data_IF_698323763795
#
_entry.id   IF_698323763795
#
_cell.length_a   1.000
_cell.length_b   1.000
_cell.length_c   1.000
_cell.angle_alpha   90.00
_cell.angle_beta   90.00
_cell.angle_gamma   90.00
#
_symmetry.space_group_name_H-M   'P 1'
#
loop_
_entity.id
_entity.type
_entity.pdbx_description
1 polymer ?
#
# COMPACT_ATOMS: atom_id res chain seq x y z
N UNK A 1 31.11 -13.81 23.76
CA UNK A 1 30.78 -12.69 22.84
C UNK A 1 29.50 -12.84 22.54
N UNK A 2 28.64 -11.51 22.72
CA UNK A 2 27.20 -11.53 22.95
C UNK A 2 26.87 -10.92 21.30
N UNK A 3 26.93 -11.06 19.99
CA UNK A 3 26.53 -10.44 18.95
C UNK A 3 25.46 -9.48 18.89
N UNK A 4 25.63 -8.05 18.86
CA UNK A 4 24.92 -7.14 18.92
C UNK A 4 24.18 -7.17 17.66
N UNK A 5 22.81 -7.54 17.85
CA UNK A 5 22.05 -7.57 16.67
C UNK A 5 21.32 -6.20 16.29
N UNK A 6 21.73 -5.53 15.14
CA UNK A 6 21.60 -4.25 15.32
C UNK A 6 20.34 -4.78 14.42
N UNK A 7 18.97 -4.21 15.03
CA UNK A 7 17.53 -4.77 14.53
C UNK A 7 18.06 -3.33 13.55
N UNK A 8 17.76 -2.62 12.05
CA UNK A 8 17.69 -1.93 11.05
C UNK A 8 16.26 -1.30 11.24
N UNK A 9 15.72 -0.60 12.26
CA UNK A 9 14.26 -0.24 11.74
C UNK A 9 13.51 -0.26 10.33
N UNK A 10 12.98 0.43 10.01
CA UNK A 10 12.30 0.49 8.41
C UNK A 10 11.90 2.26 8.98
N UNK A 11 12.52 2.95 8.30
CA UNK A 11 12.43 4.28 8.71
C UNK A 11 11.15 5.11 7.59
N UNK A 12 10.35 3.99 6.82
CA UNK A 12 9.41 4.50 5.67
C UNK A 12 9.26 2.60 5.52
N UNK A 13 7.57 3.61 4.99
CA UNK A 13 6.93 2.47 5.00
C UNK A 13 5.95 2.95 3.09
N UNK A 14 6.20 1.99 2.01
CA UNK A 14 5.77 2.13 0.81
C UNK A 14 4.12 1.72 0.66
N UNK A 15 3.56 3.16 0.23
CA UNK A 15 1.63 2.31 0.00
C UNK A 15 1.92 2.37 -1.00
N UNK A 16 0.84 1.49 -1.78
CA UNK A 16 0.42 1.05 -3.06
C UNK A 16 -0.74 2.41 -3.39
N UNK A 17 -1.43 2.56 -4.65
CA UNK A 17 -2.70 3.39 -4.19
C UNK A 17 -4.03 2.30 -3.37
N UNK A 18 -3.56 1.16 -3.62
CA UNK A 18 -5.30 0.36 -3.16
C UNK A 18 -4.80 0.27 -1.27
N UNK A 19 -3.65 0.54 -1.24
CA UNK A 19 -3.34 0.49 0.33
C UNK A 19 -3.74 2.23 0.98
N UNK A 20 -3.14 2.87 -0.22
CA UNK A 20 -3.41 3.91 0.77
C UNK A 20 -5.17 4.78 0.77
N UNK A 21 -5.51 4.21 -0.07
CA UNK A 21 -6.96 4.40 0.01
C UNK A 21 -7.62 3.93 0.94
N UNK A 22 -7.57 2.82 1.12
CA UNK A 22 -7.38 1.68 2.34
C UNK A 22 -7.83 2.37 3.80
N UNK A 23 -6.15 2.66 4.05
CA UNK A 23 -5.74 3.59 5.09
C UNK A 23 -6.27 4.46 5.42
N UNK A 24 -7.01 5.29 4.42
CA UNK A 24 -6.99 6.87 4.15
C UNK A 24 -8.98 6.84 4.76
N UNK A 25 -9.50 5.65 4.26
CA UNK A 25 -10.88 5.21 4.54
C UNK A 25 -11.01 4.90 5.97
N UNK A 26 -10.08 4.08 6.78
CA UNK A 26 -9.80 3.69 7.73
C UNK A 26 -9.87 4.73 9.06
N UNK A 27 -8.81 5.92 8.26
CA UNK A 27 -8.87 6.72 8.95
C UNK A 27 -9.76 7.93 9.36
N UNK A 28 -10.75 8.15 8.62
CA UNK A 28 -11.86 8.79 8.67
C UNK A 28 -13.03 7.93 8.57
N UNK A 29 -13.31 6.65 8.47
CA UNK A 29 -13.91 6.18 9.82
C UNK A 29 -14.01 6.20 11.26
N UNK A 30 -12.35 5.77 11.65
CA UNK A 30 -12.05 5.91 12.88
C UNK A 30 -12.40 7.28 13.32
N UNK A 31 -12.13 8.78 13.04
CA UNK A 31 -12.56 9.75 12.81
C UNK A 31 -13.63 10.35 12.90
N UNK A 32 -14.75 9.75 12.36
CA UNK A 32 -16.21 9.49 12.30
C UNK A 32 -16.71 9.06 13.93
N UNK A 33 -16.37 7.83 14.15
CA UNK A 33 -16.46 6.78 15.28
C UNK A 33 -16.21 8.39 16.37
N UNK A 34 -14.55 8.70 16.49
CA UNK A 34 -14.47 9.32 17.72
C UNK A 34 -15.27 10.48 18.15
N UNK A 35 -15.71 11.38 16.85
CA UNK A 35 -16.97 12.36 16.79
C UNK A 35 -18.27 11.90 17.67
N UNK A 36 -18.25 10.88 17.15
CA UNK A 36 -19.76 10.09 17.77
C UNK A 36 -19.44 10.08 19.27
N UNK A 37 -18.96 9.67 19.67
CA UNK A 37 -18.33 8.93 20.83
C UNK A 37 -18.06 10.28 21.89
N UNK A 38 -17.11 11.32 21.59
CA UNK A 38 -17.63 12.59 22.38
C UNK A 38 -18.97 13.31 22.27
N UNK A 39 -19.54 13.50 21.18
CA UNK A 39 -21.11 13.93 20.88
C UNK A 39 -22.12 13.29 22.12
N UNK A 40 -21.79 11.82 22.25
CA UNK A 40 -22.55 10.82 23.15
C UNK A 40 -22.48 11.60 24.30
N UNK A 41 -20.91 11.27 24.73
CA UNK A 41 -20.48 11.81 26.04
C UNK A 41 -21.49 13.55 26.41
N UNK A 42 -21.60 14.08 25.82
CA UNK A 42 -22.04 15.43 25.86
C UNK A 42 -23.42 15.56 26.04
N UNK A 43 -24.28 14.66 25.02
CA UNK A 43 -25.62 14.65 24.90
C UNK A 43 -26.36 13.96 26.04
N UNK A 44 -25.49 12.27 26.79
CA UNK A 44 -25.92 12.46 28.01
C UNK A 44 -25.79 13.03 29.48
N UNK A 45 -25.20 13.73 29.52
CA UNK A 45 -24.82 14.72 30.22
C UNK A 45 -25.76 16.07 30.34
N UNK A 46 -26.45 16.13 28.94
CA UNK A 46 -27.15 17.60 28.92
C UNK A 46 -28.90 17.38 29.35
N UNK A 47 -29.32 16.42 29.34
CA UNK A 47 -30.81 16.10 29.76
C UNK A 47 -30.91 15.28 31.09
N UNK A 48 -31.06 16.43 32.07
CA UNK A 48 -31.69 15.81 33.29
C UNK A 48 -32.79 15.04 32.92
N UNK A 49 -32.56 14.08 34.07
CA UNK A 49 -33.85 13.00 33.95
C UNK A 49 -34.68 13.47 35.07
N UNK A 50 -35.97 13.61 34.51
CA UNK A 50 -37.01 14.52 34.65
C UNK A 50 -37.90 14.27 35.97
N UNK A 51 -37.11 14.16 37.04
CA UNK A 51 -37.60 13.16 38.60
C UNK A 51 -36.77 13.13 39.38
N UNK A 52 -35.45 13.26 39.35
CA UNK A 52 -34.56 13.13 40.71
C UNK A 52 -34.47 14.39 41.42
N UNK A 53 -35.06 14.20 42.76
CA UNK A 53 -34.69 15.78 43.27
C UNK A 53 -33.45 15.63 43.60
N UNK A 54 -32.18 14.98 43.46
CA UNK A 54 -30.98 15.36 44.08
C UNK A 54 -29.98 15.52 42.69
N UNK A 55 -30.20 16.67 42.56
CA UNK A 55 -29.93 16.94 41.27
C UNK A 55 -28.52 16.64 40.39
N UNK A 56 -28.92 15.57 39.27
CA UNK A 56 -27.95 15.41 38.45
C UNK A 56 -26.93 16.38 38.28
N UNK A 57 -25.22 15.38 37.89
CA UNK A 57 -24.45 16.24 37.61
C UNK A 57 -24.59 16.70 36.73
N UNK A 58 -24.71 17.53 35.70
CA UNK A 58 -24.77 18.70 34.72
C UNK A 58 -23.05 18.56 33.56
N UNK A 59 -23.27 18.76 33.40
CA UNK A 59 -21.47 18.70 32.29
C UNK A 59 -20.40 18.93 33.24
N UNK A 60 -19.36 18.03 33.53
CA UNK A 60 -18.34 18.12 34.54
C UNK A 60 -17.56 18.72 33.72
N UNK A 61 -16.28 19.23 34.15
CA UNK A 61 -15.17 19.21 33.72
C UNK A 61 -14.44 17.84 33.08
N UNK A 62 -14.74 16.92 34.19
CA UNK A 62 -14.09 15.62 33.39
C UNK A 62 -14.58 14.95 32.21
N UNK A 63 -16.02 15.63 32.23
CA UNK A 63 -16.71 14.93 30.90
C UNK A 63 -16.63 15.70 29.63
N UNK A 64 -16.39 17.16 29.63
CA UNK A 64 -16.07 17.65 28.79
C UNK A 64 -14.46 17.84 28.40
N UNK A 65 -13.38 17.14 29.47
CA UNK A 65 -12.12 17.00 28.75
C UNK A 65 -12.14 15.52 28.00
N UNK A 66 -12.91 14.83 28.32
CA UNK A 66 -12.62 13.63 27.66
C UNK A 66 -13.77 13.63 26.25
N UNK A 67 -14.77 14.41 26.27
CA UNK A 67 -15.62 14.62 25.05
C UNK A 67 -13.92 15.55 24.01
N UNK A 68 -13.84 16.52 24.39
CA UNK A 68 -12.43 17.00 23.73
C UNK A 68 -11.71 16.26 22.96
N UNK A 69 -11.04 15.23 24.04
CA UNK A 69 -9.70 13.83 24.22
C UNK A 69 -10.45 13.09 22.67
N UNK A 70 -11.88 12.83 22.68
CA UNK A 70 -12.37 12.17 21.16
C UNK A 70 -12.24 13.32 20.50
N UNK A 71 -12.92 14.59 20.02
CA UNK A 71 -12.62 14.93 18.99
C UNK A 71 -11.06 15.70 18.58
N UNK A 72 -10.21 15.50 19.50
CA UNK A 72 -8.62 16.28 19.53
C UNK A 72 -7.98 14.76 18.82
N UNK A 73 -8.57 13.58 19.21
CA UNK A 73 -7.91 12.53 17.93
C UNK A 73 -8.87 12.20 16.63
N UNK A 74 -9.93 12.50 16.62
CA UNK A 74 -10.86 12.89 15.53
C UNK A 74 -10.11 13.98 14.61
N UNK A 75 -9.75 15.05 14.88
CA UNK A 75 -9.21 16.15 13.78
C UNK A 75 -7.88 15.69 13.77
N UNK A 76 -7.29 15.08 14.26
CA UNK A 76 -5.68 14.33 13.78
C UNK A 76 -5.92 13.33 13.01
N UNK A 77 -6.94 12.02 12.98
CA UNK A 77 -6.88 11.04 12.20
C UNK A 77 -7.64 11.80 11.02
N UNK A 78 -8.56 12.71 10.71
CA UNK A 78 -9.27 13.65 9.64
C UNK A 78 -7.63 14.15 8.93
N UNK A 79 -6.84 14.64 9.78
CA UNK A 79 -5.47 16.13 8.98
C UNK A 79 -4.38 14.70 8.40
N UNK A 80 -4.81 13.28 9.46
CA UNK A 80 -3.78 12.78 8.29
C UNK A 80 -4.15 11.67 7.33
N UNK A 81 -5.59 11.74 7.21
CA UNK A 81 -5.95 11.30 5.77
C UNK A 81 -6.06 12.51 4.88
N UNK A 82 -6.41 13.52 5.00
CA UNK A 82 -6.43 14.76 4.14
C UNK A 82 -4.49 14.49 3.86
N UNK A 83 -3.53 14.61 4.37
CA UNK A 83 -2.29 14.89 4.03
C UNK A 83 -1.92 13.07 3.32
N UNK A 84 -2.34 12.05 3.59
CA UNK A 84 -1.95 11.15 2.44
C UNK A 84 -2.42 10.95 1.50
N UNK A 85 -4.44 11.79 1.01
CA UNK A 85 -4.78 12.13 -0.27
C UNK A 85 -3.68 13.32 -0.71
N UNK A 86 -3.59 14.12 -0.25
CA UNK A 86 -2.93 15.27 -0.94
C UNK A 86 -1.61 15.32 -1.07
N UNK A 87 -0.64 14.68 0.07
CA UNK A 87 1.18 14.13 -0.98
C UNK A 87 1.43 12.87 -1.29
N UNK A 88 2.40 13.35 -1.79
CA UNK A 88 3.19 12.02 -1.89
C UNK A 88 4.32 10.97 -1.08
N UNK A 89 4.84 12.26 -0.14
CA UNK A 89 5.05 11.64 0.84
C UNK A 89 4.62 12.62 2.19
N UNK A 90 4.52 11.36 3.30
CA UNK A 90 3.66 12.14 4.21
C UNK A 90 5.18 11.80 5.48
N UNK A 91 5.40 13.09 6.27
CA UNK A 91 6.48 12.79 7.10
C UNK A 91 5.11 12.15 8.92
N UNK A 92 5.77 10.81 9.21
CA UNK A 92 4.72 10.53 10.33
C UNK A 92 5.71 10.53 11.59
N UNK A 93 4.71 10.91 12.67
CA UNK A 93 5.74 10.53 13.84
C UNK A 93 5.10 9.51 14.12
N UNK A 94 5.83 8.68 15.35
CA UNK A 94 5.18 7.75 16.10
C UNK A 94 3.65 7.76 16.73
N UNK A 95 3.06 8.85 16.69
CA UNK A 95 1.93 8.86 17.37
C UNK A 95 1.14 9.12 16.02
N UNK A 96 1.01 9.00 14.72
CA UNK A 96 0.66 9.25 13.74
C UNK A 96 0.66 7.53 13.62
N UNK A 97 1.87 6.79 13.51
CA UNK A 97 1.33 5.11 12.99
C UNK A 97 0.55 4.22 14.53
N UNK A 98 0.66 5.46 15.76
CA UNK A 98 -0.68 4.62 16.92
C UNK A 98 -1.95 5.03 16.39
N UNK A 99 -2.01 6.08 15.98
CA UNK A 99 -3.43 6.40 15.27
C UNK A 99 -3.79 5.21 13.83
N UNK A 100 -2.74 5.23 13.29
CA UNK A 100 -3.27 4.07 12.15
C UNK A 100 -2.91 2.42 13.07
N UNK A 101 -2.28 2.36 13.80
CA UNK A 101 -2.47 0.68 14.28
C UNK A 101 -3.67 0.78 14.65
N UNK A 102 -4.05 1.59 15.92
CA UNK A 102 -5.13 1.43 16.74
C UNK A 102 -6.91 2.06 15.54
N UNK A 103 -6.68 2.85 14.87
CA UNK A 103 -8.19 2.50 13.80
C UNK A 103 -8.12 1.35 13.16
N UNK A 104 -7.12 0.72 12.69
CA UNK A 104 -7.02 -0.25 11.57
C UNK A 104 -7.44 -1.61 12.84
N UNK A 105 -7.02 -1.52 14.10
CA UNK A 105 -7.71 -2.83 14.88
C UNK A 105 -8.77 -2.32 15.41
N UNK A 106 -9.44 -1.35 15.73
CA UNK A 106 -10.93 -0.81 15.90
C UNK A 106 -11.68 -1.36 14.81
N UNK A 107 -11.40 -0.90 13.59
CA UNK A 107 -12.19 -1.33 11.98
C UNK A 107 -11.95 -2.51 12.24
N UNK A 108 -10.55 -3.65 12.55
CA UNK A 108 -10.90 -4.96 11.40
C UNK A 108 -10.09 -6.06 13.45
N UNK A 109 -11.35 -6.51 14.23
CA UNK A 109 -10.76 -6.62 15.02
C UNK A 109 -10.25 -8.17 15.27
N UNK A 110 -10.80 -8.90 14.13
CA UNK A 110 -10.80 -10.62 14.11
C UNK A 110 -9.85 -10.66 13.01
N UNK A 111 -10.08 -9.80 11.83
CA UNK A 111 -8.98 -10.27 10.78
C UNK A 111 -8.90 -9.12 9.78
N UNK A 112 -7.41 -8.43 9.72
CA UNK A 112 -7.06 -7.41 8.69
C UNK A 112 -7.00 -7.80 7.38
N UNK A 113 -7.47 -6.71 6.60
CA UNK A 113 -7.77 -7.31 5.35
C UNK A 113 -6.55 -6.69 4.60
N UNK A 114 -6.15 -7.81 3.17
CA UNK A 114 -4.85 -7.85 2.70
C UNK A 114 -4.36 -6.36 2.19
N UNK A 115 -4.97 -5.59 1.89
CA UNK A 115 -4.36 -4.10 1.87
C UNK A 115 -4.53 -3.34 2.89
N UNK A 116 -4.28 -4.18 4.19
CA UNK A 116 -4.28 -3.22 4.96
C UNK A 116 -2.79 -3.80 5.88
N UNK A 117 -2.77 -4.96 5.53
CA UNK A 117 -1.68 -5.85 6.38
C UNK A 117 -0.58 -5.29 6.31
N UNK A 118 -0.32 -5.05 5.50
CA UNK A 118 1.26 -4.16 5.41
C UNK A 118 1.62 -3.00 5.92
N UNK A 119 0.52 -2.10 6.10
CA UNK A 119 0.24 -0.87 7.25
C UNK A 119 0.32 -1.07 8.35
N UNK A 120 -0.27 -1.87 8.92
CA UNK A 120 -0.66 -2.44 10.38
C UNK A 120 0.77 -3.25 10.91
N UNK A 121 1.69 -4.19 9.91
CA UNK A 121 2.01 -4.56 10.43
C UNK A 121 3.60 -3.90 10.72
N UNK A 122 4.09 -2.56 9.43
CA UNK A 122 4.75 -1.78 9.43
C UNK A 122 4.62 -0.71 10.99
N UNK A 123 3.32 -0.76 11.50
CA UNK A 123 2.60 0.57 12.21
C UNK A 123 3.33 -0.51 13.41
N UNK A 124 2.71 -1.79 13.99
CA UNK A 124 2.94 -2.27 14.73
C UNK A 124 4.58 -2.56 15.26
N UNK A 125 5.49 -2.92 14.09
CA UNK A 125 6.88 -2.95 14.67
C UNK A 125 7.20 -1.92 14.71
N UNK A 126 7.50 -0.73 14.51
CA UNK A 126 7.69 0.46 14.95
C UNK A 126 7.14 0.97 16.36
N UNK A 127 5.49 0.71 16.66
CA UNK A 127 5.01 0.36 17.59
C UNK A 127 5.89 0.54 18.90
N UNK A 128 5.99 -1.35 18.75
CA UNK A 128 6.33 -2.08 19.73
C UNK A 128 7.89 -2.15 19.81
N UNK A 129 8.75 -1.73 18.86
CA UNK A 129 9.90 -1.34 18.97
C UNK A 129 10.33 -0.27 20.21
N UNK A 130 9.46 0.97 20.08
CA UNK A 130 9.31 1.72 21.20
C UNK A 130 9.35 1.64 23.08
N UNK A 131 8.62 0.39 23.09
CA UNK A 131 8.14 0.00 24.03
C UNK A 131 9.42 -1.27 24.66
N UNK A 132 10.48 -1.35 24.08
CA UNK A 132 10.88 -2.39 24.74
C UNK A 132 12.62 -1.89 24.71
N UNK A 133 12.90 -0.83 25.27
CA UNK A 133 14.12 0.05 26.54
C UNK A 133 14.29 1.18 26.41
N UNK A 134 15.16 1.42 27.64
CA UNK A 134 15.24 2.17 28.43
C UNK A 134 15.38 3.56 27.38
N UNK A 135 14.45 5.02 27.40
CA UNK A 135 14.87 5.68 27.03
C UNK A 135 15.88 6.44 26.14
N UNK A 136 15.86 5.44 25.21
CA UNK A 136 17.36 5.93 23.83
C UNK A 136 16.71 7.07 23.45
N UNK A 137 17.39 8.40 23.65
CA UNK A 137 17.88 9.87 23.23
C UNK A 137 18.10 9.47 22.01
N UNK A 138 17.88 8.74 20.81
CA UNK A 138 18.22 8.43 20.04
C UNK A 138 16.88 9.53 19.04
N UNK A 139 17.71 10.24 18.44
CA UNK A 139 17.15 11.46 17.05
C UNK A 139 15.81 10.69 17.21
N UNK A 140 14.57 11.19 17.09
CA UNK A 140 12.96 10.97 16.16
C UNK A 140 13.61 10.53 15.10
N UNK A 141 13.30 9.66 14.66
CA UNK A 141 13.81 9.33 13.05
C UNK A 141 12.52 9.64 12.17
N UNK A 142 12.78 9.83 11.34
CA UNK A 142 12.17 10.43 10.53
C UNK A 142 11.30 9.54 9.43
N UNK A 143 10.09 9.36 10.16
CA UNK A 143 9.11 8.56 9.41
C UNK A 143 8.70 8.98 8.30
N UNK A 144 8.47 8.13 7.30
CA UNK A 144 8.40 8.37 6.03
C UNK A 144 6.75 7.18 5.27
N UNK A 145 5.66 7.67 4.68
CA UNK A 145 4.31 7.03 4.33
C UNK A 145 4.86 7.67 3.04
N UNK A 146 5.09 6.85 1.91
CA UNK A 146 5.51 7.02 0.58
C UNK A 146 4.45 6.33 -0.31
N UNK A 147 3.81 7.49 -1.32
CA UNK A 147 3.21 6.70 -2.16
C UNK A 147 4.13 5.65 -3.36
N UNK A 148 3.72 4.55 -3.48
CA UNK A 148 4.33 3.55 -4.67
C UNK A 148 4.33 4.23 -6.50
N UNK A 149 5.61 3.94 -6.81
CA UNK A 149 5.41 4.51 -8.53
C UNK A 149 5.72 5.51 -8.69
N UNK A 150 6.99 6.41 -7.31
CA UNK A 150 7.91 6.89 -7.56
C UNK A 150 9.19 7.21 -6.96
N UNK A 151 9.98 7.20 -7.31
CA UNK A 151 11.85 7.36 -6.06
C UNK A 151 11.07 7.98 -5.39
N UNK A 152 11.53 7.80 -3.83
CA UNK A 152 11.68 8.84 -2.39
C UNK A 152 12.45 10.08 -3.02
N UNK A 153 12.35 11.44 -2.87
CA UNK A 153 12.95 12.72 -3.27
C UNK A 153 14.15 12.67 -2.38
N UNK A 154 15.33 12.93 -2.91
CA UNK A 154 16.57 12.50 -2.23
C UNK A 154 16.69 13.44 -0.71
N UNK A 155 16.83 12.16 0.76
CA UNK A 155 17.01 13.08 1.48
C UNK A 155 17.55 14.48 2.06
N UNK A 156 17.54 15.51 2.19
CA UNK A 156 17.88 16.50 2.83
C UNK A 156 19.28 16.20 3.27
N UNK A 157 20.40 16.74 3.17
CA UNK A 157 22.03 16.30 3.39
C UNK A 157 21.87 16.58 5.42
N UNK A 158 22.01 16.05 6.34
CA UNK A 158 22.17 15.61 7.59
C UNK A 158 23.68 16.85 7.75
N UNK A 159 23.82 18.06 7.91
CA UNK A 159 24.56 18.98 8.28
C UNK A 159 25.41 18.02 9.71
N UNK A 160 26.22 17.59 9.60
CA UNK A 160 27.36 17.95 10.91
C UNK A 160 28.46 16.97 10.30
N UNK A 161 29.78 17.54 11.09
CA UNK A 161 30.61 17.94 10.84
C UNK A 161 31.98 16.85 10.16
N UNK A 162 32.88 17.11 9.23
CA UNK A 162 34.12 16.60 9.35
C UNK A 162 34.00 15.45 8.59
N UNK A 163 34.90 15.83 7.60
CA UNK A 163 36.44 14.71 6.15
C UNK A 163 36.52 13.53 7.24
N UNK A 164 36.34 12.48 5.86
CA UNK A 164 37.01 11.60 5.59
C UNK A 164 36.31 10.81 4.57
N UNK A 165 36.60 9.24 4.08
CA UNK A 165 37.48 9.92 2.98
C UNK A 165 37.05 9.39 1.44
N UNK A 166 37.97 9.85 0.21
CA UNK A 166 37.21 9.71 -1.23
C UNK A 166 37.25 8.23 -1.37
N UNK A 167 37.66 6.93 -0.80
CA UNK A 167 37.56 6.28 -1.02
C UNK A 167 35.91 5.41 -0.67
N UNK A 168 34.94 5.71 -0.45
CA UNK A 168 33.53 5.44 -0.21
C UNK A 168 33.27 6.27 -1.83
N UNK A 169 33.39 6.97 -2.04
CA UNK A 169 32.66 7.52 -3.02
C UNK A 169 33.16 7.11 -4.38
N UNK A 170 34.15 6.87 -4.48
CA UNK A 170 34.88 5.81 -6.06
C UNK A 170 34.00 4.29 -5.86
N UNK A 171 33.47 3.96 -4.41
CA UNK A 171 33.23 2.50 -3.98
C UNK A 171 31.59 2.31 -4.89
N UNK A 172 30.87 3.86 -3.82
CA UNK A 172 29.34 3.90 -4.60
C UNK A 172 29.37 4.01 -6.02
N UNK A 173 30.27 5.21 -6.75
CA UNK A 173 30.21 5.04 -7.82
C UNK A 173 30.61 3.95 -9.06
N UNK A 174 31.33 2.89 -8.41
CA UNK A 174 31.58 1.53 -8.81
C UNK A 174 30.01 0.79 -9.13
N UNK A 175 29.41 0.80 -7.48
CA UNK A 175 28.30 0.42 -7.59
C UNK A 175 27.28 1.10 -8.00
N UNK A 176 26.58 1.99 -8.51
CA UNK A 176 26.08 2.74 -9.34
C UNK A 176 26.76 2.71 -10.96
N UNK A 177 26.89 1.98 -11.03
CA UNK A 177 27.75 1.67 -12.68
C UNK A 177 27.44 0.38 -13.22
N UNK A 178 27.72 -0.65 -11.29
CA UNK A 178 26.90 -2.16 -11.67
C UNK A 178 25.71 -2.23 -11.67
N UNK A 179 24.77 -0.99 -10.77
CA UNK A 179 23.54 -1.33 -10.60
C UNK A 179 23.03 -0.85 -12.30
N UNK A 180 23.44 0.31 -12.96
CA UNK A 180 22.97 0.81 -13.96
C UNK A 180 22.90 -0.43 -15.19
N UNK A 181 24.06 -1.10 -15.39
CA UNK A 181 24.28 -2.18 -16.38
C UNK A 181 23.50 -3.65 -16.13
N UNK A 182 23.25 -3.56 -14.65
CA UNK A 182 22.01 -4.67 -14.36
C UNK A 182 20.69 -4.11 -14.95
N UNK A 183 20.16 -2.87 -14.35
CA UNK A 183 19.35 -2.64 -15.10
C UNK A 183 19.11 -2.64 -16.47
N UNK A 184 19.38 -1.80 -17.19
CA UNK A 184 20.06 -2.54 -18.55
C UNK A 184 19.98 -3.78 -19.51
N UNK A 185 20.86 -4.60 -18.80
CA UNK A 185 19.91 -5.92 -19.28
C UNK A 185 19.06 -6.64 -18.60
N UNK A 186 18.53 -6.35 -17.40
CA UNK A 186 17.22 -6.52 -17.40
C UNK A 186 15.65 -6.15 -18.09
N UNK A 187 16.06 -5.16 -18.20
CA UNK A 187 15.29 -4.35 -19.50
C UNK A 187 15.29 -5.00 -21.09
N UNK A 188 16.61 -5.09 -21.38
CA UNK A 188 16.48 -6.03 -22.67
C UNK A 188 15.72 -7.75 -22.49
N UNK A 189 16.02 -8.34 -21.35
CA UNK A 189 16.12 -9.47 -21.15
C UNK A 189 13.51 -8.96 -21.14
N UNK A 190 13.55 -8.03 -20.45
CA UNK A 190 11.89 -8.04 -20.50
C UNK A 190 11.71 -7.47 -21.77
N UNK A 191 11.86 -6.74 -22.76
CA UNK A 191 11.94 -7.00 -24.23
C UNK A 191 11.64 -7.86 -25.09
N UNK A 192 12.61 -8.63 -24.64
CA UNK A 192 12.59 -10.10 -25.47
C UNK A 192 11.48 -11.01 -25.31
N UNK A 193 11.17 -11.34 -23.85
CA UNK A 193 10.10 -11.76 -23.68
C UNK A 193 9.03 -11.48 -23.86
N UNK A 194 8.46 -10.18 -24.39
CA UNK A 194 7.50 -9.11 -24.37
C UNK A 194 7.39 -9.65 -26.07
N UNK A 195 8.68 -9.91 -26.84
CA UNK A 195 8.25 -9.68 -28.40
C UNK A 195 8.16 -11.22 -28.79
N UNK A 196 8.54 -12.05 -27.85
CA UNK A 196 8.17 -14.03 -27.78
C UNK A 196 6.97 -13.51 -27.43
N UNK A 197 6.55 -13.44 -26.37
CA UNK A 197 4.83 -13.05 -26.27
C UNK A 197 3.84 -12.65 -27.28
N UNK A 198 3.97 -11.50 -27.96
CA UNK A 198 3.77 -10.71 -28.81
C UNK A 198 3.69 -12.17 -30.67
N UNK A 199 5.01 -12.79 -30.42
CA UNK A 199 4.80 -13.78 -31.40
C UNK A 199 3.87 -14.99 -31.15
N UNK A 200 3.94 -15.45 -29.97
CA UNK A 200 2.87 -16.13 -29.51
C UNK A 200 1.31 -16.53 -30.08
N UNK A 201 1.27 -15.17 -29.37
CA UNK A 201 -0.45 -14.31 -29.26
C UNK A 201 -0.89 -14.16 -30.74
N UNK A 202 0.21 -13.71 -31.81
CA UNK A 202 0.09 -14.05 -33.12
C UNK A 202 0.15 -15.04 -33.88
N UNK A 203 0.82 -16.04 -33.19
CA UNK A 203 0.53 -17.46 -33.88
C UNK A 203 -0.42 -18.28 -33.65
N UNK A 204 -1.25 -17.99 -32.21
CA UNK A 204 -2.47 -18.67 -31.80
C UNK A 204 -3.63 -17.53 -32.79
N UNK A 205 -3.27 -16.79 -32.86
CA UNK A 205 -4.61 -15.72 -33.69
C UNK A 205 -4.72 -15.81 -34.89
N UNK A 206 -3.52 -16.67 -35.87
CA UNK A 206 -3.64 -17.46 -36.91
C UNK A 206 -4.65 -18.87 -37.01
N UNK A 207 -3.55 -19.83 -35.99
CA UNK A 207 -4.15 -20.91 -35.79
C UNK A 207 -5.35 -21.04 -35.38
N UNK A 208 -6.22 -19.84 -35.09
CA UNK A 208 -8.04 -20.92 -34.40
C UNK A 208 -8.11 -19.90 -35.50
N UNK A 209 -7.78 -19.12 -36.69
CA UNK A 209 -8.33 -18.29 -38.00
C UNK A 209 -8.16 -19.39 -38.98
N UNK A 210 -7.13 -20.31 -39.11
CA UNK A 210 -7.14 -21.49 -39.92
C UNK A 210 -8.12 -22.52 -40.02
N UNK A 211 -8.26 -22.85 -38.63
CA UNK A 211 -9.14 -23.83 -38.14
C UNK A 211 -10.80 -23.48 -38.25
N UNK A 212 -10.93 -22.05 -38.77
CA UNK A 212 -11.81 -22.18 -38.95
C UNK A 212 -12.52 -21.59 -40.06
N UNK A 213 -11.47 -22.25 -41.37
CA UNK A 213 -11.71 -21.93 -42.76
C UNK A 213 -11.51 -23.28 -43.41
N UNK A 214 -11.99 -24.97 -43.02
CA UNK A 214 -12.32 -25.71 -43.01
C UNK A 214 -13.75 -26.17 -42.46
N UNK A 215 -14.30 -25.88 -43.42
CA UNK A 215 -16.12 -27.25 -43.33
C UNK A 215 -15.92 -27.97 -44.56
N UNK A 216 -16.44 -28.97 -44.78
CA UNK A 216 -16.48 -29.87 -45.71
C UNK A 216 -16.40 -29.89 -47.18
N UNK A 217 -15.40 -30.90 -47.57
CA UNK A 217 -16.07 -31.72 -48.92
C UNK A 217 -16.60 -31.24 -50.06
N UNK A 218 -15.65 -31.23 -50.93
CA UNK A 218 -16.03 -31.08 -53.00
C UNK A 218 -15.50 -32.39 -53.26
N UNK A 219 -16.52 -33.02 -53.29
CA UNK A 219 -16.44 -34.48 -54.15
C UNK A 219 -15.24 -34.72 -55.24
N UNK A 220 -14.95 -35.92 -55.39
CA UNK A 220 -14.35 -36.27 -56.34
C UNK A 220 -14.89 -36.14 -57.70
N UNK A 221 -14.68 -35.30 -58.77
CA UNK A 221 -15.31 -35.94 -59.91
C UNK A 221 -14.73 -37.12 -60.84
N UNK A 222 -15.75 -38.10 -61.02
CA UNK A 222 -15.81 -39.28 -61.46
C UNK A 222 -15.05 -38.98 -63.30
N UNK A 223 -13.90 -39.30 -63.71
CA UNK A 223 -13.53 -39.59 -64.48
C UNK A 223 -14.60 -40.77 -65.36
N UNK A 224 -15.43 -40.62 -66.22
CA UNK A 224 -16.09 -41.92 -66.91
C UNK A 224 -14.86 -42.10 -68.39
N UNK A 225 -14.62 -43.55 -68.80
CA UNK A 225 -13.60 -44.13 -69.49
C UNK A 225 -14.61 -44.32 -70.79
N UNK A 226 -14.26 -44.38 -71.52
CA UNK A 226 -14.93 -44.74 -72.85
C UNK A 226 -15.53 -46.01 -73.09
N UNK A 227 -16.59 -46.33 -73.36
CA UNK A 227 -17.00 -47.69 -73.75
C UNK A 227 -16.83 -47.80 -75.68
N UNK A 228 -16.18 -48.50 -75.96
CA UNK A 228 -16.05 -49.05 -77.18
C UNK A 228 -16.61 -50.77 -77.49
N UNK A 229 -17.55 -50.34 -78.94
CA UNK A 229 -18.26 -51.35 -79.62
C UNK A 229 -19.33 -52.33 -79.01
N UNK A 230 -20.05 -52.52 -79.96
CA UNK A 230 -20.57 -52.09 -81.50
C UNK A 230 -21.65 -53.14 -81.68
N UNK A 231 -22.38 -52.82 -82.48
CA UNK A 231 -23.22 -53.25 -83.73
C UNK A 231 -24.71 -53.85 -82.96
N UNK A 232 -25.85 -53.70 -83.51
CA UNK A 232 -26.32 -53.62 -84.94
C UNK A 232 -28.03 -53.41 -84.65
N UNK A 233 -28.11 -52.84 -86.34
CA UNK A 233 -29.71 -53.14 -86.71
C UNK A 233 -30.70 -52.69 -85.68
#
# INVERSE_FOLDING_TARGET
MSAITVVTHPSSLTLNDTERVAVTRELRRYSNYRRGEGDGLLDAHLLPETDDEDGLPGLTDDVQEAAASHFALADQCEALADELDARQVVPVSASHLELISVSLREAHPDEMPPELSHASEFADLVTASRDGGPQSSEPEQMLFLVREGNPLPPSPPILAPARAPRTEHEALEGRVTQLTEHVGSLEARLEAQQKEIDALRSQTSRGIRSQRADPLGSAPRRRAAPERGGLSL
#
